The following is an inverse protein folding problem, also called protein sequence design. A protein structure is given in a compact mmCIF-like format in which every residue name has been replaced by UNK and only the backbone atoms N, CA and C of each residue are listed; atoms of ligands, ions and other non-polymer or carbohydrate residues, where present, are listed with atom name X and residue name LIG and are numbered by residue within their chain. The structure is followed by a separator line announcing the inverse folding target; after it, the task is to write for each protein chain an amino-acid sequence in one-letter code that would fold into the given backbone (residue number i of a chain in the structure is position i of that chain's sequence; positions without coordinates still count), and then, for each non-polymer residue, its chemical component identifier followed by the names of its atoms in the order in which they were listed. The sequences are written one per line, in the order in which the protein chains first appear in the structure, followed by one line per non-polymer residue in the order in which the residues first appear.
data_IF_827473166593
#
_entry.id   IF_827473166593
#
_cell.length_a   1.000
_cell.length_b   1.000
_cell.length_c   1.000
_cell.angle_alpha   90.00
_cell.angle_beta   90.00
_cell.angle_gamma   90.00
#
_symmetry.space_group_name_H-M   'P 1'
#
loop_
_entity.id
_entity.type
_entity.pdbx_description
1 polymer ?
#
# COMPACT_ATOMS: atom_id res chain seq x y z
N UNK A 1 0.17 -3.62 7.20
CA UNK A 1 0.35 -4.22 5.98
C UNK A 1 -0.22 -3.31 4.93
N UNK A 2 -1.17 -2.41 5.04
CA UNK A 2 -1.75 -1.17 3.77
C UNK A 2 -0.57 -0.62 3.47
N UNK A 3 0.62 -0.06 4.14
CA UNK A 3 1.45 0.76 3.16
C UNK A 3 2.37 -0.66 2.55
N UNK A 4 2.35 -1.84 2.90
CA UNK A 4 3.38 -2.46 2.12
C UNK A 4 2.09 -2.96 0.88
N UNK A 5 0.80 -3.03 0.70
CA UNK A 5 0.04 -3.15 -0.45
C UNK A 5 -0.01 -2.10 -1.53
N UNK A 6 0.11 -0.63 -0.62
CA UNK A 6 0.16 0.54 -1.33
C UNK A 6 1.27 0.34 -2.16
N UNK A 7 3.02 0.07 -1.45
CA UNK A 7 3.70 -0.29 -2.50
C UNK A 7 4.39 -1.08 -3.29
N UNK A 8 3.45 -2.33 -2.99
CA UNK A 8 3.83 -3.33 -3.79
C UNK A 8 2.89 -3.58 -5.27
N UNK A 9 1.57 -3.28 -4.93
CA UNK A 9 0.28 -3.02 -5.09
C UNK A 9 -0.81 -3.97 -4.67
N UNK A 10 -1.90 -4.08 -4.66
CA UNK A 10 -2.94 -4.86 -4.21
C UNK A 10 -4.22 -4.60 -4.88
N UNK A 11 -5.39 -5.01 -4.44
CA UNK A 11 -6.64 -4.87 -5.79
C UNK A 11 -7.05 -3.23 -5.73
N UNK A 12 -6.74 -2.51 -4.73
CA UNK A 12 -6.65 -0.95 -5.22
C UNK A 12 -5.91 -0.30 -5.59
N UNK A 13 -4.41 -0.74 -5.96
CA UNK A 13 -3.79 -0.28 -6.46
C UNK A 13 -2.36 -1.08 -7.13
N UNK A 14 -2.20 -0.60 -8.53
CA UNK A 14 -1.29 -1.22 -9.21
C UNK A 14 0.56 -1.07 -8.33
N UNK A 15 0.11 -0.22 -7.19
CA UNK A 15 1.45 -0.12 -6.54
C UNK A 15 2.55 0.82 -7.63
N UNK A 16 3.77 1.17 -6.58
CA UNK A 16 5.31 1.50 -7.71
C UNK A 16 5.91 0.41 -8.67
N UNK A 17 6.01 0.96 -9.90
CA UNK A 17 6.85 -0.02 -10.53
C UNK A 17 7.88 -0.10 -10.36
N UNK A 18 8.00 -1.64 -10.30
CA UNK A 18 9.31 -2.07 -9.67
C UNK A 18 9.83 -2.28 -8.02
N UNK A 19 8.75 -1.56 -7.14
CA UNK A 19 8.99 -1.54 -6.08
C UNK A 19 8.39 -3.53 -5.91
N UNK A 20 9.26 -4.56 -5.23
CA UNK A 20 8.69 -5.42 -4.39
C UNK A 20 8.86 -5.29 -2.97
N UNK A 21 8.20 -6.51 -2.71
CA UNK A 21 8.22 -6.66 -1.16
C UNK A 21 9.67 -5.81 -0.19
N UNK A 22 10.59 -6.39 -0.75
CA UNK A 22 11.72 -6.09 -0.10
C UNK A 22 11.84 -4.80 0.05
N UNK A 23 12.00 -3.68 -1.37
CA UNK A 23 11.52 -2.13 -1.61
C UNK A 23 10.62 -1.76 -0.36
N UNK A 24 9.57 -2.26 -0.33
CA UNK A 24 8.87 -2.18 0.52
C UNK A 24 9.16 -2.12 2.26
N UNK A 25 9.43 -3.10 2.72
CA UNK A 25 10.19 -3.44 4.03
C UNK A 25 11.32 -2.33 4.57
N UNK A 26 12.48 -1.68 3.67
CA UNK A 26 13.38 -0.39 3.24
C UNK A 26 12.75 0.44 3.58
N UNK A 27 11.61 0.80 2.97
CA UNK A 27 10.99 2.34 2.85
C UNK A 27 10.30 2.33 4.06
N UNK A 28 9.79 1.54 4.51
CA UNK A 28 8.95 0.98 5.77
C UNK A 28 10.17 1.37 7.18
N UNK A 29 11.50 0.56 7.11
CA UNK A 29 12.49 0.42 8.15
C UNK A 29 12.93 2.44 8.21
N UNK A 30 13.17 2.94 6.74
CA UNK A 30 14.03 4.39 6.53
C UNK A 30 13.05 5.40 7.02
N UNK A 31 11.60 5.26 6.93
CA UNK A 31 10.83 6.44 7.46
C UNK A 31 10.16 5.58 8.05
N UNK A 32 10.02 6.55 9.51
CA UNK A 32 8.61 6.08 10.71
C UNK A 32 8.02 7.15 11.00
N UNK A 33 6.75 6.59 11.12
CA UNK A 33 5.66 7.15 11.56
C UNK A 33 4.34 6.14 11.38
N UNK A 34 3.24 6.39 11.28
CA UNK A 34 1.69 6.08 10.90
C UNK A 34 1.96 5.65 9.37
N UNK A 35 1.02 4.69 9.13
CA UNK A 35 1.29 4.55 7.81
C UNK A 35 0.99 5.42 6.49
N UNK A 36 0.25 6.62 6.83
CA UNK A 36 0.25 7.62 5.55
C UNK A 36 1.32 8.49 6.13
N UNK A 37 1.65 8.80 7.00
CA UNK A 37 3.05 9.94 7.38
C UNK A 37 4.31 9.32 6.78
N UNK A 38 4.36 7.81 7.04
CA UNK A 38 5.74 7.49 6.57
C UNK A 38 5.35 7.39 5.27
N UNK A 39 4.57 7.16 4.10
CA UNK A 39 4.37 7.04 2.77
C UNK A 39 4.15 8.97 2.34
N UNK A 40 3.96 9.64 3.02
CA UNK A 40 3.98 10.80 2.75
C UNK A 40 5.82 11.43 3.10
N UNK A 41 5.95 11.15 4.50
CA UNK A 41 7.43 11.60 4.52
C UNK A 41 8.54 10.85 3.62
N UNK A 42 7.93 9.51 2.75
CA UNK A 42 8.95 9.00 1.56
C UNK A 42 8.90 10.06 0.19
N UNK A 43 7.40 10.09 -0.51
CA UNK A 43 7.34 11.16 -0.98
C UNK A 43 7.96 12.24 -1.53
N UNK A 44 8.05 12.54 -0.05
CA UNK A 44 8.67 14.05 -0.14
C UNK A 44 10.09 13.90 0.22
N UNK A 45 10.62 12.88 0.76
CA UNK A 45 11.99 12.33 0.29
C UNK A 45 12.62 12.38 -0.98
N UNK A 46 11.82 11.60 -1.80
CA UNK A 46 12.04 11.30 -3.56
C UNK A 46 11.90 12.54 -3.94
N UNK A 47 10.89 13.63 -3.68
CA UNK A 47 11.18 14.25 -4.74
C UNK A 47 12.04 15.48 -4.18
N UNK A 48 12.70 15.51 -2.55
CA UNK A 48 13.85 16.15 -2.72
C UNK A 48 15.57 15.42 -3.70
N UNK A 49 15.03 14.37 -3.80
CA UNK A 49 15.77 13.34 -3.76
C UNK A 49 16.63 13.89 -5.71
N UNK A 50 15.58 13.79 -6.30
CA UNK A 50 15.67 14.31 -8.11
C UNK A 50 16.29 15.74 -8.40
N UNK A 51 16.38 16.30 -7.42
CA UNK A 51 17.23 17.25 -7.90
C UNK A 51 19.05 16.76 -7.81
N UNK A 52 19.45 17.29 -8.74
CA UNK A 52 21.22 16.95 -9.58
C UNK A 52 22.23 17.23 -7.76
N UNK A 53 22.11 17.77 -7.47
CA UNK A 53 23.01 18.16 -6.59
C UNK A 53 22.67 17.36 -4.89
N UNK A 54 21.73 16.68 -4.98
CA UNK A 54 21.42 15.73 -3.90
C UNK A 54 21.77 14.42 -3.81
N UNK A 55 22.99 14.51 -2.30
CA UNK A 55 23.87 13.25 -2.09
C UNK A 55 23.56 12.32 -1.67
N UNK A 56 22.92 10.90 -1.90
CA UNK A 56 22.38 9.67 -1.45
C UNK A 56 23.23 9.17 -0.17
N UNK A 57 23.18 8.85 0.94
CA UNK A 57 23.97 8.38 2.31
C UNK A 57 24.42 7.16 1.85
N UNK A 58 23.67 5.94 1.10
CA UNK A 58 23.15 4.56 1.09
C UNK A 58 23.08 4.39 0.20
N UNK A 59 23.52 2.91 -0.62
CA UNK A 59 22.96 2.17 -1.48
C UNK A 59 21.54 2.02 -1.61
N UNK A 60 20.55 1.62 -0.47
CA UNK A 60 19.08 1.46 -0.29
C UNK A 60 18.63 2.94 -1.13
N UNK A 61 18.89 3.89 -0.30
CA UNK A 61 18.82 5.10 -0.83
C UNK A 61 18.41 5.52 -2.47
N UNK A 62 19.97 5.49 -2.95
CA UNK A 62 20.88 5.36 -4.59
C UNK A 62 19.16 4.39 -5.55
N UNK A 63 18.94 3.42 -4.55
CA UNK A 63 18.13 2.40 -5.40
C UNK A 63 16.52 3.05 -5.56
N UNK A 64 16.13 3.64 -4.09
CA UNK A 64 14.77 4.09 -4.05
C UNK A 64 14.27 5.30 -4.60
N UNK A 65 15.67 6.25 -5.18
CA UNK A 65 15.44 7.80 -5.68
C UNK A 65 15.10 7.37 -6.97
N UNK A 66 15.15 5.99 -7.72
CA UNK A 66 15.19 5.50 -9.13
C UNK A 66 13.69 5.10 -9.46
N UNK A 67 13.15 5.03 -8.27
CA UNK A 67 12.20 4.41 -8.12
C UNK A 67 10.53 5.09 -8.85
N UNK A 68 9.48 4.83 -9.64
CA UNK A 68 9.03 6.05 -10.81
C UNK A 68 7.66 6.16 -9.99
N UNK A 69 7.17 7.54 -8.99
CA UNK A 69 6.14 7.55 -8.13
C UNK A 69 5.13 8.50 -8.98
N UNK A 70 4.40 7.58 -9.31
CA UNK A 70 2.91 8.69 -9.82
C UNK A 70 2.44 9.88 -9.05
N UNK A 71 1.96 10.69 -9.93
CA UNK A 71 1.66 11.59 -9.48
C UNK A 71 -0.31 11.66 -8.34
N UNK A 72 0.21 11.41 -6.93
CA UNK A 72 -0.83 10.92 -6.16
C UNK A 72 -1.09 9.97 -5.01
N UNK A 73 0.61 9.60 -5.63
CA UNK A 73 1.32 8.75 -4.10
C UNK A 73 1.43 9.41 -2.88
N UNK A 74 1.02 9.08 -1.65
CA UNK A 74 -0.05 8.54 -1.70
C UNK A 74 -1.24 8.48 -1.42
N UNK A 75 -2.48 7.66 -2.25
CA UNK A 75 -3.08 7.80 -2.03
C UNK A 75 -4.30 7.54 -0.81
N UNK A 76 -4.99 8.19 -0.44
CA UNK A 76 -5.66 8.70 0.90
C UNK A 76 -7.06 7.93 0.58
N UNK A 77 -7.42 7.70 -0.23
CA UNK A 77 -8.98 6.75 -0.47
C UNK A 77 -8.89 5.53 -0.36
N UNK A 78 -7.79 5.24 -0.97
CA UNK A 78 -7.11 3.48 -0.82
C UNK A 78 -7.08 3.34 0.28
N UNK A 79 -6.16 4.00 1.51
CA UNK A 79 -6.06 3.37 2.74
C UNK A 79 -7.37 3.59 3.28
N UNK A 80 -8.29 4.77 3.10
CA UNK A 80 -9.90 4.58 3.92
C UNK A 80 -10.61 3.21 3.41
N UNK A 81 -10.24 2.81 1.95
CA UNK A 81 -11.15 2.01 1.70
C UNK A 81 -10.45 0.51 2.47
N UNK A 82 -9.53 0.48 3.18
CA UNK A 82 -9.11 -1.11 3.87
C UNK A 82 -9.44 -0.50 5.69
N UNK A 83 -9.44 0.35 5.81
CA UNK A 83 -9.51 1.04 7.16
C UNK A 83 -10.73 0.87 7.32
N UNK A 84 -11.62 1.63 6.64
CA UNK A 84 -13.17 2.03 6.88
C UNK A 84 -13.72 1.25 5.29
N UNK A 85 -13.69 0.31 5.43
CA UNK A 85 -14.70 -0.95 4.46
C UNK A 85 -16.01 -0.74 4.64
N UNK A 86 -16.91 -0.82 3.48
CA UNK A 86 -18.30 -0.57 4.05
C UNK A 86 -19.18 -2.47 3.93
N UNK A 87 -19.11 -2.46 5.25
CA UNK A 87 -19.84 -3.74 5.99
C UNK A 87 -21.08 -3.54 6.03
N UNK A 88 -22.06 -4.39 6.21
CA UNK A 88 -22.68 -5.19 7.06
C UNK A 88 -22.90 -5.21 8.60
N UNK A 89 -23.24 -4.42 8.98
CA UNK A 89 -23.66 -4.25 10.66
C UNK A 89 -24.44 -5.42 11.30
N UNK A 90 -25.23 -5.82 10.58
CA UNK A 90 -26.15 -7.33 10.77
C UNK A 90 -25.38 -8.12 11.73
N UNK A 91 -26.08 -8.63 12.90
CA UNK A 91 -25.65 -9.70 13.55
C UNK A 91 -26.62 -10.61 13.71
N UNK A 92 -27.28 -10.60 12.62
CA UNK A 92 -28.46 -11.51 12.39
C UNK A 92 -27.28 -13.32 12.39
N UNK A 93 -27.76 -14.00 12.89
CA UNK A 93 -27.37 -15.68 12.83
C UNK A 93 -27.24 -16.22 11.70
N UNK A 94 -26.07 -16.43 11.52
CA UNK A 94 -26.14 -17.55 9.76
C UNK A 94 -26.85 -19.03 10.68
N UNK A 95 -27.53 -19.33 9.57
CA UNK A 95 -28.15 -20.73 9.64
C UNK A 95 -27.44 -21.77 8.22
N UNK A 96 -27.32 -23.12 8.58
CA UNK A 96 -26.70 -24.19 7.45
C UNK A 96 -27.72 -24.61 7.28
N UNK A 97 -28.87 -25.15 6.18
CA UNK A 97 -30.10 -25.78 5.85
C UNK A 97 -29.20 -26.99 4.94
N UNK A 98 -29.95 -27.99 4.87
CA UNK A 98 -29.58 -29.29 4.35
C UNK A 98 -30.13 -28.57 2.91
N UNK A 99 -29.12 -29.50 2.11
CA UNK A 99 -29.31 -29.35 0.59
C UNK A 99 -30.56 -30.50 -0.19
N UNK A 100 -30.98 -29.70 -0.73
CA UNK A 100 -32.02 -30.13 -1.89
C UNK A 100 -32.08 -30.92 -2.82
N UNK A 101 -31.85 -32.20 -2.70
CA UNK A 101 -31.12 -33.45 -4.02
C UNK A 101 -32.06 -33.44 -5.56
N UNK A 102 -33.63 -32.66 -4.92
CA UNK A 102 -34.31 -32.57 -6.09
C UNK A 102 -34.48 -31.09 -7.10
N UNK A 103 -33.29 -30.35 -6.93
CA UNK A 103 -33.11 -29.35 -7.61
C UNK A 103 -31.85 -29.29 -7.92
N UNK A 104 -30.53 -30.20 -7.39
CA UNK A 104 -29.76 -29.93 -8.13
C UNK A 104 -29.41 -31.87 -8.60
N UNK A 105 -30.37 -31.99 -9.30
CA UNK A 105 -30.30 -33.25 -9.94
C UNK A 105 -30.73 -32.97 -11.72
#
# INVERSE_FOLDING_TARGET
MIAIGMIVGSDYTNGIPNAGIMTALEILQEFHGTCMERLEKFRHWWKKAQKPDYKTQSKVLKRLKNLALFEGFPNQAIYDAYISPKVDPDKSKFTWAMPQLELIR
#
